data_IF_073606415348
#
_entry.id   IF_073606415348
#
_cell.length_a   1.000
_cell.length_b   1.000
_cell.length_c   1.000
_cell.angle_alpha   90.00
_cell.angle_beta   90.00
_cell.angle_gamma   90.00
#
_symmetry.space_group_name_H-M   'P 1'
#
loop_
_entity.id
_entity.type
_entity.pdbx_description
1 polymer ?
#
# COMPACT_ATOMS: atom_id res chain seq x y z
N UNK A 1 31.15 28.54 -10.25
CA UNK A 1 31.08 29.47 -8.50
C UNK A 1 30.32 29.55 -7.93
N UNK A 2 29.36 28.50 -6.58
CA UNK A 2 28.75 27.71 -6.17
C UNK A 2 28.31 28.83 -4.82
N UNK A 3 27.49 30.21 -5.14
CA UNK A 3 27.17 31.01 -3.93
C UNK A 3 26.50 30.05 -3.29
N UNK A 4 27.40 29.72 -2.04
CA UNK A 4 27.14 29.38 -0.95
C UNK A 4 25.71 29.77 -0.12
N UNK A 5 24.73 28.87 -0.18
CA UNK A 5 23.82 29.47 0.20
C UNK A 5 23.51 29.38 1.88
N UNK A 6 24.70 29.07 2.43
CA UNK A 6 24.69 29.18 4.10
C UNK A 6 24.81 30.84 4.47
N UNK A 7 25.12 31.48 3.76
CA UNK A 7 25.53 32.75 3.86
C UNK A 7 24.29 34.02 4.23
N UNK A 8 23.05 33.22 3.33
CA UNK A 8 21.50 34.09 3.08
C UNK A 8 21.01 34.10 4.06
N UNK A 9 20.08 35.18 4.20
CA UNK A 9 19.01 35.53 5.12
C UNK A 9 18.73 34.60 6.16
N UNK A 10 18.97 34.87 7.53
CA UNK A 10 19.05 34.39 8.53
C UNK A 10 17.61 34.38 9.32
N UNK A 11 16.82 32.93 9.37
CA UNK A 11 15.72 32.61 9.85
C UNK A 11 15.86 32.18 11.31
N UNK A 12 14.46 32.80 11.72
CA UNK A 12 14.38 32.19 13.28
C UNK A 12 13.17 31.18 13.07
N UNK A 13 13.19 30.12 14.04
CA UNK A 13 12.30 29.11 14.26
C UNK A 13 10.64 29.44 13.69
N UNK A 14 10.18 30.57 14.61
CA UNK A 14 8.68 31.02 13.65
C UNK A 14 8.75 30.92 12.24
N UNK A 15 9.63 31.60 11.43
CA UNK A 15 9.62 31.91 10.69
C UNK A 15 9.64 31.14 9.39
N UNK A 16 10.07 29.07 9.69
CA UNK A 16 10.03 28.01 9.33
C UNK A 16 9.14 27.62 9.88
N UNK A 17 8.43 27.62 11.03
CA UNK A 17 7.42 27.00 11.16
C UNK A 17 6.02 27.59 10.91
N UNK A 18 5.51 28.70 10.65
CA UNK A 18 5.05 29.34 9.78
C UNK A 18 3.88 29.10 8.39
N UNK A 19 5.00 28.96 7.96
CA UNK A 19 5.05 28.39 6.41
C UNK A 19 4.49 27.32 6.25
N UNK A 20 4.47 26.27 7.62
CA UNK A 20 3.78 24.70 7.00
C UNK A 20 2.76 24.56 8.28
N UNK A 21 2.28 25.61 8.69
CA UNK A 21 1.16 25.58 10.20
C UNK A 21 1.58 24.49 10.99
N UNK A 22 3.06 24.45 11.53
CA UNK A 22 3.87 24.08 12.38
C UNK A 22 4.59 24.79 13.44
N UNK A 23 4.68 23.89 14.51
CA UNK A 23 4.69 24.84 15.70
C UNK A 23 6.59 24.87 15.95
N UNK A 24 6.99 25.77 16.75
CA UNK A 24 8.41 26.34 17.14
C UNK A 24 9.32 25.02 17.44
N UNK A 25 8.29 24.09 18.49
CA UNK A 25 9.04 23.16 19.09
C UNK A 25 8.94 22.07 17.71
N UNK A 26 8.11 21.63 16.94
CA UNK A 26 8.34 20.82 15.92
C UNK A 26 9.87 21.00 15.07
N UNK A 27 9.92 22.57 14.80
CA UNK A 27 11.05 22.22 13.91
C UNK A 27 12.71 21.77 15.03
N UNK A 28 12.37 22.34 16.14
CA UNK A 28 13.75 21.92 17.61
C UNK A 28 13.78 20.96 16.79
N UNK A 29 12.56 19.62 17.67
CA UNK A 29 12.47 18.17 17.25
C UNK A 29 12.83 17.26 16.01
N UNK A 30 12.84 18.42 14.66
CA UNK A 30 13.30 17.77 13.39
C UNK A 30 15.17 18.27 13.23
N UNK A 31 15.57 19.30 14.07
CA UNK A 31 16.86 19.39 13.44
C UNK A 31 17.25 18.20 14.94
N UNK A 32 16.82 18.25 15.82
CA UNK A 32 17.30 17.13 17.12
C UNK A 32 17.85 15.74 16.46
N UNK A 33 16.26 15.46 15.81
CA UNK A 33 16.32 14.28 14.95
C UNK A 33 17.29 14.25 14.16
N UNK A 34 17.58 14.89 13.55
CA UNK A 34 18.89 14.76 12.19
C UNK A 34 18.01 15.07 11.04
N UNK A 35 16.50 15.26 10.38
CA UNK A 35 16.02 15.57 10.22
C UNK A 35 16.26 16.92 9.27
N UNK A 36 16.71 17.66 9.80
CA UNK A 36 17.22 18.92 9.26
C UNK A 36 18.75 19.33 9.62
N UNK A 37 19.22 19.63 8.87
CA UNK A 37 20.67 20.24 9.01
C UNK A 37 20.91 20.47 10.38
N UNK A 38 21.71 20.60 11.08
CA UNK A 38 22.50 21.20 12.41
C UNK A 38 22.07 23.29 12.03
N UNK A 39 21.95 23.69 13.04
CA UNK A 39 21.42 24.85 12.86
C UNK A 39 22.76 25.51 13.39
N UNK A 40 23.23 26.59 13.25
CA UNK A 40 23.98 27.71 13.43
C UNK A 40 23.58 28.38 15.15
N UNK A 41 24.55 28.82 16.16
CA UNK A 41 23.95 29.47 17.14
C UNK A 41 25.19 30.95 16.90
N UNK A 42 23.32 31.78 17.42
CA UNK A 42 24.21 32.81 17.72
C UNK A 42 25.22 33.37 18.95
N UNK A 43 25.88 34.44 19.22
CA UNK A 43 26.88 34.30 20.72
C UNK A 43 26.02 34.07 21.36
N UNK A 44 24.40 34.27 21.77
CA UNK A 44 23.72 34.26 23.09
C UNK A 44 23.09 32.62 22.68
N UNK A 45 23.30 31.65 21.89
CA UNK A 45 22.66 30.76 22.60
C UNK A 45 21.64 30.19 21.45
N UNK A 46 20.84 31.16 20.90
CA UNK A 46 19.84 30.76 20.20
C UNK A 46 19.83 30.59 18.77
N UNK A 47 19.31 28.84 18.02
CA UNK A 47 19.04 28.21 17.05
C UNK A 47 18.98 29.64 15.88
N UNK A 48 19.72 29.49 14.92
CA UNK A 48 19.62 30.14 13.48
C UNK A 48 19.55 29.51 12.14
N UNK A 49 18.77 29.38 11.76
CA UNK A 49 18.25 28.61 10.07
C UNK A 49 18.78 29.77 9.15
N UNK A 50 18.99 28.94 7.74
CA UNK A 50 18.91 29.19 6.37
C UNK A 50 18.11 29.10 5.43
N UNK A 51 18.12 29.42 4.24
CA UNK A 51 16.78 29.09 3.34
C UNK A 51 17.80 27.29 2.93
N UNK A 52 18.56 27.05 3.54
CA UNK A 52 19.22 25.24 3.39
C UNK A 52 17.79 24.67 3.84
N UNK A 53 17.61 25.17 5.32
CA UNK A 53 16.81 24.76 6.62
C UNK A 53 15.24 24.52 5.35
N UNK A 54 15.07 25.92 5.09
CA UNK A 54 13.82 25.69 4.62
C UNK A 54 13.58 24.82 3.23
N UNK A 55 14.52 24.58 2.79
CA UNK A 55 14.65 23.56 1.49
C UNK A 55 14.34 21.89 2.31
N UNK A 56 15.50 21.47 3.16
CA UNK A 56 15.45 20.20 4.20
C UNK A 56 13.96 20.01 4.77
N UNK A 57 13.67 21.12 5.40
CA UNK A 57 11.87 21.02 5.50
C UNK A 57 10.70 20.42 4.54
N UNK A 58 10.83 21.83 3.84
CA UNK A 58 9.91 21.36 2.30
C UNK A 58 10.11 19.77 1.95
N UNK A 59 11.55 19.22 1.75
CA UNK A 59 11.60 17.95 0.91
C UNK A 59 11.55 17.01 2.08
N UNK A 60 11.20 17.06 3.35
CA UNK A 60 10.88 16.49 4.74
C UNK A 60 9.77 15.60 4.26
N UNK A 61 8.84 17.15 4.32
CA UNK A 61 7.22 17.71 4.53
C UNK A 61 6.61 16.79 3.00
N UNK A 62 6.79 16.96 1.87
CA UNK A 62 6.90 16.46 0.50
C UNK A 62 7.07 14.47 0.86
N UNK A 63 8.51 14.40 1.53
CA UNK A 63 8.30 13.04 1.49
C UNK A 63 7.34 11.95 2.19
N UNK A 64 7.06 12.91 3.19
CA UNK A 64 5.99 12.58 4.07
C UNK A 64 4.72 11.72 3.41
N UNK A 65 4.03 12.19 2.63
CA UNK A 65 2.94 12.18 2.03
C UNK A 65 3.47 11.22 1.05
N UNK A 66 4.05 10.93 0.28
CA UNK A 66 4.94 9.08 -0.37
C UNK A 66 5.27 7.76 0.65
N UNK A 67 5.82 8.30 1.59
CA UNK A 67 6.58 7.48 2.46
C UNK A 67 6.25 7.08 3.48
N UNK A 68 5.59 8.31 4.24
CA UNK A 68 5.26 7.80 5.28
C UNK A 68 6.57 8.84 6.19
N UNK A 69 6.33 9.17 7.49
CA UNK A 69 6.95 9.73 8.42
C UNK A 69 8.36 9.21 8.69
N UNK A 70 8.22 7.86 8.98
CA UNK A 70 9.45 7.13 9.78
C UNK A 70 10.52 6.98 8.06
N UNK A 71 9.94 6.69 7.29
CA UNK A 71 11.01 6.31 5.96
C UNK A 71 11.83 7.56 5.46
N UNK A 72 10.78 9.32 5.60
CA UNK A 72 10.98 10.50 5.36
C UNK A 72 12.45 10.61 5.97
N UNK A 73 11.93 10.69 7.60
CA UNK A 73 12.95 10.73 8.18
C UNK A 73 13.92 10.06 8.09
N UNK A 74 14.50 8.77 8.01
CA UNK A 74 15.39 8.42 7.96
C UNK A 74 15.96 8.47 6.06
N UNK A 75 15.57 9.10 5.33
CA UNK A 75 15.53 9.31 4.08
C UNK A 75 16.51 11.05 4.40
N UNK A 76 16.08 11.45 5.38
CA UNK A 76 16.64 12.83 5.68
C UNK A 76 17.56 13.14 6.33
N UNK A 77 17.68 12.04 7.42
CA UNK A 77 19.09 11.41 8.41
C UNK A 77 19.88 11.38 7.13
N UNK A 78 19.84 10.35 6.80
CA UNK A 78 20.97 9.61 5.59
C UNK A 78 21.57 10.73 4.75
N UNK A 79 20.56 11.67 4.07
CA UNK A 79 20.87 12.62 3.51
C UNK A 79 22.10 13.80 3.56
N UNK A 80 21.86 13.62 5.38
CA UNK A 80 22.07 14.89 5.68
C UNK A 80 23.69 14.35 6.28
N UNK A 81 23.79 13.10 6.67
CA UNK A 81 24.66 12.36 7.21
C UNK A 81 25.78 11.88 5.96
N UNK A 82 25.45 12.31 4.68
CA UNK A 82 25.84 12.04 3.57
C UNK A 82 25.56 10.81 3.31
N UNK A 83 24.69 9.56 3.82
CA UNK A 83 24.75 8.90 2.98
C UNK A 83 24.03 8.36 2.13
N UNK A 84 24.14 8.99 0.72
CA UNK A 84 23.46 9.22 -0.50
C UNK A 84 22.39 7.90 -0.90
N UNK A 85 23.86 6.79 -0.88
CA UNK A 85 22.94 5.32 -1.13
C UNK A 85 22.30 5.07 -0.46
N UNK A 86 22.08 4.99 0.84
CA UNK A 86 20.97 4.73 1.59
C UNK A 86 19.82 5.22 1.69
N UNK A 87 19.77 6.42 1.30
CA UNK A 87 18.55 6.95 0.85
C UNK A 87 18.06 6.78 -0.08
N UNK A 88 18.71 6.47 -1.04
CA UNK A 88 18.18 5.95 -2.38
C UNK A 88 17.50 4.30 -2.34
N UNK A 89 18.33 3.49 -1.47
CA UNK A 89 18.06 2.21 -0.65
C UNK A 89 16.51 2.27 -0.42
N UNK A 90 16.27 3.43 0.87
CA UNK A 90 15.26 3.17 1.09
C UNK A 90 13.87 4.19 -0.01
N UNK A 91 14.51 5.10 -0.81
CA UNK A 91 13.22 5.44 -1.70
C UNK A 91 12.86 4.27 -2.86
N UNK A 92 13.90 3.06 -2.96
CA UNK A 92 13.42 2.11 -3.71
C UNK A 92 12.74 1.18 -3.11
N UNK A 93 12.92 1.33 -1.58
CA UNK A 93 12.22 0.48 -1.03
C UNK A 93 10.68 0.56 -1.01
N UNK A 94 10.37 1.86 -1.26
CA UNK A 94 9.08 2.33 -1.15
C UNK A 94 8.32 2.47 -2.47
N UNK A 95 9.26 2.54 -3.93
CA UNK A 95 8.95 2.57 -5.06
C UNK A 95 8.33 1.09 -5.15
N UNK A 96 9.21 -0.17 -4.98
CA UNK A 96 9.32 -1.61 -5.29
C UNK A 96 7.97 -2.07 -4.12
N UNK A 97 7.61 -1.18 -3.20
CA UNK A 97 6.28 -2.10 -2.42
C UNK A 97 4.85 -1.15 -2.80
N UNK A 98 5.06 0.29 -3.83
CA UNK A 98 3.96 0.40 -4.58
C UNK A 98 3.72 0.03 -5.85
N UNK A 99 4.91 -0.86 -6.62
CA UNK A 99 4.70 -1.86 -7.84
C UNK A 99 4.15 -2.58 -7.43
N UNK A 100 4.60 -3.77 -6.05
CA UNK A 100 3.82 -4.69 -5.27
C UNK A 100 2.16 -4.68 -5.33
N UNK A 101 1.88 -3.10 -4.84
CA UNK A 101 0.92 -3.08 -4.42
C UNK A 101 0.00 -2.93 -5.88
N UNK A 102 0.41 -2.19 -6.44
CA UNK A 102 -0.49 -2.36 -7.86
C UNK A 102 -0.71 -3.68 -9.11
N UNK A 103 0.56 -4.45 -8.89
CA UNK A 103 0.31 -5.75 -9.44
C UNK A 103 -0.88 -6.47 -8.63
N UNK A 104 -0.46 -6.18 -7.20
CA UNK A 104 -1.53 -6.85 -6.65
C UNK A 104 -3.33 -6.69 -6.60
N UNK A 105 -3.43 -5.23 -7.24
CA UNK A 105 -4.66 -4.28 -8.06
C UNK A 105 -4.97 -4.94 -9.04
N UNK A 106 -4.25 -5.22 -10.16
CA UNK A 106 -4.34 -5.69 -11.55
C UNK A 106 -4.74 -6.80 -11.44
N UNK A 107 -3.72 -8.09 -10.34
CA UNK A 107 -4.60 -9.33 -10.36
C UNK A 107 -6.05 -9.52 -9.99
N UNK A 108 -6.19 -8.72 -9.36
CA UNK A 108 -7.73 -8.53 -8.43
C UNK A 108 -8.67 -8.57 -9.36
N UNK A 109 -8.62 -7.04 -9.82
CA UNK A 109 -9.15 -6.92 -11.21
C UNK A 109 -9.42 -7.88 -12.15
N UNK A 110 -7.99 -8.13 -12.58
CA UNK A 110 -8.13 -9.48 -13.85
C UNK A 110 -9.31 -10.71 -12.95
N UNK A 111 -9.07 -11.20 -12.23
CA UNK A 111 -9.37 -12.72 -11.47
C UNK A 111 -11.44 -12.36 -11.78
N UNK A 112 -11.52 -10.81 -11.06
CA UNK A 112 -13.01 -10.07 -11.20
C UNK A 112 -13.26 -10.74 -12.79
N UNK A 113 -12.82 -9.95 -13.40
CA UNK A 113 -13.24 -9.84 -14.98
C UNK A 113 -13.71 -11.45 -15.10
N UNK A 114 -12.90 -12.35 -14.83
CA UNK A 114 -12.69 -13.72 -15.61
C UNK A 114 -13.31 -14.76 -15.26
N UNK A 115 -14.61 -13.58 -13.74
CA UNK A 115 -15.75 -14.40 -13.28
C UNK A 115 -17.33 -13.98 -13.89
N UNK A 116 -16.87 -12.65 -14.60
CA UNK A 116 -18.46 -12.26 -14.90
C UNK A 116 -19.15 -12.50 -16.14
N UNK A 117 -18.50 -13.66 -17.05
CA UNK A 117 -18.97 -14.07 -18.52
C UNK A 117 -20.09 -15.38 -17.96
N UNK A 118 -18.97 -15.93 -16.76
CA UNK A 118 -19.87 -17.30 -16.54
C UNK A 118 -21.29 -17.54 -16.37
N UNK A 119 -22.64 -16.24 -16.44
CA UNK A 119 -23.42 -16.67 -15.91
C UNK A 119 -24.37 -16.39 -17.19
N UNK A 120 -23.92 -16.53 -17.95
CA UNK A 120 -25.17 -16.00 -19.71
C UNK A 120 -24.55 -17.18 -20.93
N UNK A 121 -23.87 -18.24 -20.65
CA UNK A 121 -23.76 -19.33 -21.56
C UNK A 121 -23.69 -20.66 -21.32
N UNK A 122 -24.31 -20.80 -20.21
CA UNK A 122 -24.00 -22.10 -19.68
C UNK A 122 -25.66 -22.75 -19.01
N UNK A 123 -26.09 -23.77 -19.91
CA UNK A 123 -27.58 -24.69 -19.44
C UNK A 123 -27.26 -25.33 -18.40
N UNK A 124 -27.31 -25.43 -17.55
CA UNK A 124 -27.43 -26.24 -16.19
C UNK A 124 -27.07 -27.80 -16.57
N UNK A 125 -26.09 -28.35 -17.03
CA UNK A 125 -25.91 -29.50 -17.09
C UNK A 125 -26.05 -30.05 -15.13
N UNK A 126 -27.02 -30.77 -15.16
CA UNK A 126 -27.38 -31.20 -13.79
C UNK A 126 -26.27 -31.36 -12.65
N UNK A 127 -25.84 -30.27 -12.26
CA UNK A 127 -24.60 -31.32 -10.64
C UNK A 127 -25.71 -31.13 -9.75
N UNK A 128 -25.64 -32.62 -9.20
CA UNK A 128 -26.06 -32.63 -8.15
C UNK A 128 -26.23 -30.95 -6.80
N UNK A 129 -27.14 -30.56 -6.68
CA UNK A 129 -27.52 -29.54 -5.76
C UNK A 129 -27.69 -30.35 -4.44
N UNK A 130 -27.09 -29.73 -3.52
CA UNK A 130 -27.16 -29.73 -1.96
C UNK A 130 -28.66 -29.70 -1.49
N UNK A 131 -29.40 -29.95 -1.02
CA UNK A 131 -30.85 -30.02 -0.21
C UNK A 131 -30.94 -28.33 0.13
N UNK A 132 -30.18 -27.61 0.68
CA UNK A 132 -29.76 -26.85 0.83
C UNK A 132 -29.39 -25.25 0.20
N UNK A 133 -29.53 -25.22 -1.18
CA UNK A 133 -29.02 -24.69 -2.64
C UNK A 133 -27.64 -24.12 -2.74
N UNK A 134 -26.83 -25.29 -2.46
CA UNK A 134 -24.91 -25.20 -2.54
C UNK A 134 -24.82 -26.52 -3.15
N UNK A 135 -22.93 -26.20 -3.50
CA UNK A 135 -22.35 -27.34 -4.26
C UNK A 135 -21.96 -28.47 -3.01
N UNK A 136 -21.45 -29.61 -3.39
CA UNK A 136 -20.31 -29.91 -2.93
C UNK A 136 -18.85 -29.92 -3.26
N UNK A 137 -18.26 -30.46 -2.22
CA UNK A 137 -16.42 -30.31 -2.36
C UNK A 137 -16.21 -30.70 -3.86
N UNK A 138 -17.17 -32.51 -4.31
CA UNK A 138 -16.50 -32.94 -5.63
C UNK A 138 -16.96 -32.26 -6.74
N UNK A 139 -18.11 -31.91 -6.92
CA UNK A 139 -18.45 -30.81 -8.28
C UNK A 139 -17.23 -29.29 -8.62
N UNK A 140 -17.30 -28.58 -7.25
CA UNK A 140 -16.44 -27.38 -7.17
C UNK A 140 -15.35 -27.77 -7.57
N UNK A 141 -14.80 -28.99 -6.63
CA UNK A 141 -12.99 -29.00 -7.30
C UNK A 141 -13.07 -29.63 -8.62
N UNK A 142 -13.73 -30.10 -9.23
CA UNK A 142 -14.28 -30.64 -10.91
C UNK A 142 -14.21 -29.22 -11.52
N UNK A 143 -15.14 -28.73 -11.42
CA UNK A 143 -15.42 -27.21 -12.13
C UNK A 143 -14.46 -26.32 -12.04
N UNK A 144 -13.48 -26.57 -11.08
CA UNK A 144 -12.34 -25.44 -10.46
C UNK A 144 -10.43 -26.46 -11.35
N UNK A 145 -10.65 -27.73 -11.78
CA UNK A 145 -9.88 -28.41 -11.68
C UNK A 145 -8.83 -28.96 -11.14
N UNK A 146 -9.08 -28.63 -9.90
CA UNK A 146 -8.88 -28.87 -8.34
C UNK A 146 -8.82 -30.29 -8.10
N UNK A 147 -7.95 -30.72 -6.85
CA UNK A 147 -8.25 -31.96 -6.06
C UNK A 147 -9.01 -31.08 -4.65
N UNK A 148 -9.95 -32.03 -4.09
CA UNK A 148 -10.96 -31.82 -3.39
C UNK A 148 -9.54 -31.38 -1.45
N UNK A 149 -8.82 -32.25 -1.99
CA UNK A 149 -7.73 -31.73 -0.88
C UNK A 149 -7.02 -30.48 -0.64
N UNK A 150 -7.15 -29.88 -1.74
CA UNK A 150 -6.43 -28.31 -2.15
C UNK A 150 -7.60 -27.32 -1.39
N UNK A 151 -8.86 -27.50 -1.89
CA UNK A 151 -10.24 -27.19 -1.41
C UNK A 151 -10.33 -26.99 0.41
N UNK A 152 -9.93 -28.26 0.69
CA UNK A 152 -9.53 -28.34 2.28
C UNK A 152 -8.74 -27.54 3.16
N UNK A 153 -7.12 -27.39 2.04
CA UNK A 153 -6.55 -26.81 1.96
C UNK A 153 -6.76 -25.45 2.89
N UNK A 154 -7.51 -25.07 1.50
CA UNK A 154 -7.99 -23.37 1.46
C UNK A 154 -9.10 -23.36 2.68
N UNK A 155 -10.30 -23.96 3.22
CA UNK A 155 -10.98 -23.94 4.56
C UNK A 155 -9.91 -23.67 5.77
N UNK A 156 -8.81 -24.40 5.47
CA UNK A 156 -8.11 -24.14 6.87
C UNK A 156 -7.65 -22.73 6.28
N UNK A 157 -7.03 -22.30 5.57
CA UNK A 157 -6.23 -20.98 5.74
C UNK A 157 -7.44 -19.86 5.59
N UNK A 158 -8.99 -20.17 5.59
CA UNK A 158 -9.50 -19.22 5.90
C UNK A 158 -10.10 -19.29 4.37
N UNK A 159 -9.76 -19.19 3.10
CA UNK A 159 -10.01 -18.38 2.51
C UNK A 159 -11.65 -19.15 1.68
N UNK A 160 -12.38 -20.25 2.06
CA UNK A 160 -13.72 -20.56 2.06
C UNK A 160 -14.07 -20.96 3.24
N UNK A 161 -15.15 -20.56 3.40
CA UNK A 161 -15.99 -21.51 4.71
C UNK A 161 -16.90 -21.68 4.56
N UNK A 162 -16.92 -23.29 3.83
CA UNK A 162 -18.47 -24.22 3.80
C UNK A 162 -18.74 -24.09 5.31
N UNK A 163 -20.21 -24.10 4.86
CA UNK A 163 -20.99 -24.96 6.22
C UNK A 163 -21.01 -26.51 5.68
N UNK A 164 -21.66 -27.31 7.17
CA UNK A 164 -21.46 -28.34 7.38
C UNK A 164 -22.95 -28.95 7.43
N UNK A 165 -23.45 -29.52 6.17
CA UNK A 165 -25.23 -30.30 6.35
C UNK A 165 -25.54 -30.50 7.38
N UNK A 166 -26.71 -30.49 8.07
CA UNK A 166 -27.20 -30.42 9.15
C UNK A 166 -27.27 -32.40 9.20
N UNK A 167 -27.41 -33.02 8.09
CA UNK A 167 -27.84 -34.50 8.12
C UNK A 167 -27.00 -35.27 7.93
N UNK A 168 -26.66 -34.52 6.99
CA UNK A 168 -25.14 -35.62 6.20
C UNK A 168 -23.78 -35.20 6.54
N UNK A 169 -23.57 -34.33 7.40
CA UNK A 169 -22.19 -33.55 8.25
C UNK A 169 -21.11 -33.75 6.54
N UNK A 170 -22.17 -33.59 5.48
CA UNK A 170 -20.76 -33.09 4.42
C UNK A 170 -20.92 -31.15 4.47
N UNK A 171 -20.10 -31.17 3.74
CA UNK A 171 -19.42 -29.74 3.29
C UNK A 171 -20.13 -29.36 2.31
N UNK A 172 -21.10 -27.94 2.39
CA UNK A 172 -21.37 -27.53 1.41
C UNK A 172 -21.67 -25.95 1.10
N UNK A 173 -21.08 -25.77 0.11
CA UNK A 173 -20.19 -24.60 -0.55
C UNK A 173 -21.49 -23.64 -1.07
N UNK A 174 -21.41 -22.74 -0.68
CA UNK A 174 -22.97 -21.99 -1.05
C UNK A 174 -22.55 -20.79 -2.52
N UNK A 175 -23.15 -20.26 -2.59
CA UNK A 175 -22.77 -19.28 -4.02
C UNK A 175 -21.45 -18.33 -3.78
N UNK A 176 -21.67 -17.68 -2.33
CA UNK A 176 -20.18 -16.96 -2.31
C UNK A 176 -19.36 -17.65 -1.68
N UNK A 177 -19.33 -19.18 -1.52
CA UNK A 177 -17.94 -19.96 -1.08
C UNK A 177 -17.49 -20.14 -2.53
N UNK A 178 -18.65 -20.59 -3.51
CA UNK A 178 -18.33 -20.91 -4.54
C UNK A 178 -17.43 -19.62 -5.70
N UNK A 179 -17.83 -18.35 -4.98
CA UNK A 179 -16.91 -17.29 -5.80
C UNK A 179 -15.88 -16.74 -5.29
N UNK A 180 -15.49 -17.21 -3.65
CA UNK A 180 -14.31 -17.12 -3.22
C UNK A 180 -13.54 -17.80 -3.63
N UNK A 181 -13.73 -19.10 -4.01
CA UNK A 181 -12.94 -20.36 -4.22
C UNK A 181 -12.43 -20.17 -5.56
N UNK A 182 -13.43 -19.38 -6.68
CA UNK A 182 -13.25 -19.01 -8.37
C UNK A 182 -12.16 -17.82 -8.13
N UNK A 183 -12.31 -16.88 -6.80
CA UNK A 183 -11.55 -15.70 -7.09
C UNK A 183 -9.77 -16.70 -6.65
N UNK A 184 -9.88 -17.38 -5.41
CA UNK A 184 -8.96 -17.66 -5.13
C UNK A 184 -8.11 -18.69 -6.18
N UNK A 185 -8.79 -19.22 -6.85
CA UNK A 185 -7.89 -20.17 -7.63
C UNK A 185 -7.82 -18.99 -9.06
N UNK A 186 -8.34 -18.07 -9.29
CA UNK A 186 -7.74 -17.16 -10.50
C UNK A 186 -5.91 -16.14 -9.92
N UNK A 187 -5.97 -15.95 -8.81
CA UNK A 187 -5.15 -15.37 -7.66
C UNK A 187 -3.96 -16.27 -7.55
N UNK A 188 -3.89 -17.18 -7.29
CA UNK A 188 -3.18 -18.64 -7.22
C UNK A 188 -2.52 -18.90 -8.32
N UNK A 189 -3.30 -18.75 -9.42
CA UNK A 189 -2.97 -18.83 -11.07
C UNK A 189 -2.21 -17.99 -11.30
N UNK A 190 -2.44 -16.83 -10.76
CA UNK A 190 -1.58 -15.55 -10.90
C UNK A 190 -0.12 -15.57 -9.89
N UNK A 191 0.03 -16.75 -9.43
CA UNK A 191 0.78 -16.55 -8.42
C UNK A 191 1.40 -15.88 -7.41
N UNK A 192 -0.34 -15.51 -6.87
CA UNK A 192 0.18 -15.33 -5.34
C UNK A 192 -0.13 -16.21 -4.20
N UNK A 193 0.27 -16.38 -3.14
CA UNK A 193 0.79 -16.68 -2.05
C UNK A 193 -0.95 -16.96 -0.99
N UNK A 194 -1.19 -18.10 -0.53
CA UNK A 194 -2.38 -18.39 0.23
C UNK A 194 -2.83 -17.01 0.93
N UNK A 195 -1.78 -16.88 2.00
CA UNK A 195 -1.22 -15.97 2.84
C UNK A 195 -1.57 -14.17 2.42
N UNK A 196 -1.16 -13.86 0.92
CA UNK A 196 -1.37 -13.00 0.23
C UNK A 196 -2.66 -12.80 -0.05
N UNK A 197 -3.83 -13.95 -0.63
CA UNK A 197 -5.35 -14.10 -0.56
C UNK A 197 -5.97 -13.58 0.26
N UNK A 198 -5.97 -14.54 1.69
CA UNK A 198 -6.59 -14.16 2.65
C UNK A 198 -7.26 -13.05 2.68
N UNK A 199 -6.43 -12.54 3.14
CA UNK A 199 -6.92 -10.85 3.25
C UNK A 199 -7.65 -10.04 2.28
N UNK A 200 -6.99 -10.36 0.95
CA UNK A 200 -8.38 -10.13 0.12
C UNK A 200 -9.48 -10.33 0.10
N UNK A 201 -9.46 -11.73 0.08
CA UNK A 201 -11.30 -12.45 0.12
C UNK A 201 -11.67 -11.39 1.95
N UNK A 202 -10.96 -11.73 2.16
CA UNK A 202 -12.05 -11.09 3.77
C UNK A 202 -12.80 -9.49 3.24
N UNK A 203 -11.62 -8.69 2.84
CA UNK A 203 -12.17 -6.85 1.90
C UNK A 203 -13.21 -7.52 1.13
N UNK A 204 -13.32 -8.32 0.51
CA UNK A 204 -14.73 -8.48 -1.08
C UNK A 204 -15.88 -8.80 -0.02
N UNK A 205 -16.00 -9.93 1.26
CA UNK A 205 -16.89 -10.70 2.30
C UNK A 205 -17.46 -9.25 2.47
N UNK A 206 -16.40 -8.56 3.35
CA UNK A 206 -16.68 -7.26 4.20
C UNK A 206 -17.22 -5.70 3.13
N UNK A 207 -16.98 -6.11 1.71
CA UNK A 207 -18.04 -5.18 1.07
C UNK A 207 -19.32 -5.90 0.85
N UNK A 208 -19.90 -6.58 0.79
CA UNK A 208 -20.78 -7.02 0.69
C UNK A 208 -21.38 -7.50 -0.65
N UNK A 209 -20.75 -7.42 -1.74
CA UNK A 209 -20.62 -8.06 -2.89
C UNK A 209 -19.77 -7.48 -4.46
N UNK A 210 -20.45 -7.71 -5.42
CA UNK A 210 -19.49 -6.96 -7.01
C UNK A 210 -19.52 -5.31 -6.54
N UNK A 211 -21.10 -4.85 -6.90
CA UNK A 211 -20.89 -3.39 -7.05
C UNK A 211 -20.00 -2.45 -5.97
N UNK A 212 -20.36 -3.25 -4.41
CA UNK A 212 -19.38 -2.48 -3.33
C UNK A 212 -17.67 -2.39 -3.69
N UNK A 213 -17.52 -3.96 -4.18
CA UNK A 213 -16.11 -4.03 -4.33
C UNK A 213 -15.63 -3.49 -5.75
N UNK A 214 -16.34 -2.95 -6.85
CA UNK A 214 -15.90 -1.32 -7.94
C UNK A 214 -15.56 -0.94 -7.48
N UNK A 215 -16.28 -0.25 -6.09
CA UNK A 215 -15.91 1.08 -5.84
C UNK A 215 -14.88 1.12 -5.11
N UNK A 216 -14.41 -0.11 -4.14
CA UNK A 216 -13.14 -0.16 -3.26
C UNK A 216 -12.13 -0.10 -4.19
N UNK A 217 -12.22 -1.12 -5.60
CA UNK A 217 -11.39 -1.07 -5.94
C UNK A 217 -10.74 -0.07 -6.80
N UNK A 218 -11.75 0.80 -7.46
CA UNK A 218 -11.46 2.10 -7.89
C UNK A 218 -10.81 3.54 -6.60
N UNK A 219 -11.77 3.36 -5.42
CA UNK A 219 -10.80 3.85 -4.24
C UNK A 219 -9.43 3.52 -3.99
N UNK A 220 -9.40 2.00 -4.39
CA UNK A 220 -7.67 1.56 -4.14
C UNK A 220 -6.75 1.97 -5.27
N UNK A 221 -7.33 2.14 -6.63
CA UNK A 221 -6.44 2.73 -7.52
C UNK A 221 -5.83 4.24 -7.27
N UNK A 222 -7.25 4.68 -6.93
CA UNK A 222 -6.97 6.19 -6.53
C UNK A 222 -5.64 6.81 -5.80
N UNK A 223 -6.02 5.56 -4.29
CA UNK A 223 -5.18 5.69 -3.17
C UNK A 223 -3.43 5.41 -3.88
N UNK A 224 -3.37 4.47 -4.73
CA UNK A 224 -2.34 3.90 -5.24
C UNK A 224 -1.62 5.32 -6.37
N UNK A 225 -2.55 5.90 -7.14
CA UNK A 225 -2.14 7.06 -7.88
C UNK A 225 -1.26 8.11 -7.20
N UNK A 226 -2.36 8.77 -6.26
CA UNK A 226 -2.20 9.78 -5.16
C UNK A 226 -0.69 9.51 -4.54
N UNK A 227 -0.29 8.34 -3.83
CA UNK A 227 0.39 7.88 -3.64
C UNK A 227 2.01 7.65 -4.18
N UNK A 228 1.75 7.74 -5.79
CA UNK A 228 2.63 7.65 -6.69
C UNK A 228 3.01 9.10 -7.25
N UNK A 229 1.97 9.91 -7.02
CA UNK A 229 2.63 11.30 -7.45
C UNK A 229 2.92 12.41 -6.34
N UNK A 230 2.66 11.60 -4.38
CA UNK A 230 3.22 11.86 -3.80
C UNK A 230 4.78 11.86 -3.48
N UNK A 231 4.72 10.63 -4.31
CA UNK A 231 6.76 9.86 -4.20
C UNK A 231 7.41 10.72 -5.36
N UNK A 232 6.65 10.70 -6.12
CA UNK A 232 7.67 12.01 -7.49
C UNK A 232 7.66 13.19 -6.82
N UNK A 233 6.65 14.54 -6.27
CA UNK A 233 6.71 15.08 -6.22
C UNK A 233 7.78 15.61 -4.54
N UNK A 234 7.83 14.31 -3.84
CA UNK A 234 8.76 14.22 -2.32
C UNK A 234 10.20 14.34 -2.83
N UNK A 235 10.42 13.47 -4.09
CA UNK A 235 11.90 13.06 -4.89
C UNK A 235 12.42 14.68 -5.63
N UNK A 236 11.05 15.47 -6.33
CA UNK A 236 11.76 16.70 -7.28
C UNK A 236 12.27 17.88 -5.78
N UNK A 237 11.68 18.16 -4.37
CA UNK A 237 11.82 18.85 -3.21
C UNK A 237 13.06 18.29 -2.62
N UNK A 238 13.02 16.54 -2.85
CA UNK A 238 14.58 16.22 -2.31
C UNK A 238 15.88 16.78 -3.19
N UNK A 239 15.54 16.83 -4.88
CA UNK A 239 16.42 16.76 -5.97
C UNK A 239 16.77 18.57 -5.53
N UNK A 240 15.80 19.49 -5.13
CA UNK A 240 15.59 20.50 -5.02
C UNK A 240 16.31 20.90 -3.49
N UNK A 241 16.77 19.82 -2.45
CA UNK A 241 17.64 20.35 -1.30
C UNK A 241 18.65 19.66 -1.39
N UNK A 242 18.83 18.55 -2.43
CA UNK A 242 20.42 18.26 -2.33
C UNK A 242 21.55 19.02 -3.20
N UNK A 243 20.49 19.65 -4.31
CA UNK A 243 21.49 20.63 -5.40
C UNK A 243 21.49 21.94 -4.17
N UNK A 244 20.84 22.32 -3.30
CA UNK A 244 21.44 23.51 -2.46
C UNK A 244 22.22 23.30 -1.57
N UNK A 245 22.84 22.05 -1.03
CA UNK A 245 24.00 21.50 -0.35
C UNK A 245 25.24 21.89 -1.15
N UNK A 246 25.48 20.92 -2.07
CA UNK A 246 26.34 21.01 -3.44
C UNK A 246 26.70 22.76 -3.39
#
# INVERSE_FOLDING_TARGET
MSQNLQSGRRLRPVDLARRHGLSTQAIRNYEEAGILPAADRTPHGYRTYTLLHARALAAFLALVQGHGHRTAASIMRAVNEGAADEAFRLIDGTHAQLLADRRTLEAVEKALRALEPADEAREPDAVPTAPSGGTFIGPLARELGLRPATLRAWERAGLIRPRRDPLTKYRVYDAADVRDARLAHQLRRGGHLLEEIAPLLAQVRAAGGLVPLESALTAWRARLSARGRALLAGAAELDTYLRARD
#
